data_IF_296610422751
#
_entry.id   IF_296610422751
#
_cell.length_a   1.000
_cell.length_b   1.000
_cell.length_c   1.000
_cell.angle_alpha   90.00
_cell.angle_beta   90.00
_cell.angle_gamma   90.00
#
_symmetry.space_group_name_H-M   'P 1'
#
loop_
_entity.id
_entity.type
_entity.pdbx_description
1 polymer ?
#
# COMPACT_ATOMS: atom_id res chain seq x y z
N UNK A 1 11.19 33.98 -14.86
CA UNK A 1 10.19 33.21 -14.89
C UNK A 1 10.32 32.81 -13.67
N UNK A 2 9.56 32.58 -12.60
CA UNK A 2 9.17 32.26 -11.26
C UNK A 2 9.44 30.85 -11.41
N UNK A 3 10.10 30.00 -10.68
CA UNK A 3 9.97 28.38 -10.05
C UNK A 3 9.11 28.72 -8.82
N UNK A 4 8.09 28.32 -8.84
CA UNK A 4 7.21 28.40 -7.49
C UNK A 4 7.65 27.42 -6.83
N UNK A 5 8.27 27.90 -5.34
CA UNK A 5 9.38 27.34 -4.63
C UNK A 5 8.14 26.93 -3.12
N UNK A 6 6.85 26.95 -3.63
CA UNK A 6 6.00 26.38 -2.64
C UNK A 6 6.21 24.76 -2.36
N UNK A 7 6.62 24.59 -1.60
CA UNK A 7 6.70 22.72 -1.10
C UNK A 7 7.70 21.63 -1.46
N UNK A 8 8.88 21.67 -1.43
CA UNK A 8 9.53 21.21 -1.48
C UNK A 8 9.71 19.50 -1.03
N UNK A 9 9.24 19.54 0.07
CA UNK A 9 8.85 18.56 1.21
C UNK A 9 7.37 18.75 1.62
N UNK A 10 6.53 17.25 1.34
CA UNK A 10 5.33 16.93 1.83
C UNK A 10 5.43 16.02 2.95
N UNK A 11 4.44 15.90 4.09
CA UNK A 11 4.77 14.56 5.47
C UNK A 11 3.59 15.04 5.76
N UNK A 12 3.10 13.19 5.80
CA UNK A 12 1.54 13.33 6.09
C UNK A 12 1.63 12.00 6.97
N UNK A 13 1.23 12.24 8.50
CA UNK A 13 0.76 10.69 9.18
C UNK A 13 -0.97 10.68 9.70
N UNK A 14 -0.99 9.62 9.80
CA UNK A 14 -2.60 9.08 9.68
C UNK A 14 -2.53 8.06 11.39
N UNK A 15 -2.79 8.19 12.13
CA UNK A 15 -3.51 7.24 13.48
C UNK A 15 -4.74 6.68 13.07
N UNK A 16 -4.23 5.43 13.61
CA UNK A 16 -6.32 4.82 13.94
C UNK A 16 -5.76 4.04 15.36
N UNK A 17 -7.07 3.59 15.93
CA UNK A 17 -6.97 3.24 17.58
C UNK A 17 -8.45 2.65 17.53
N UNK A 18 -7.99 1.47 17.81
CA UNK A 18 -9.18 0.62 18.01
C UNK A 18 -9.03 0.33 19.82
N UNK A 19 -10.14 -0.33 20.68
CA UNK A 19 -9.74 -0.84 21.92
C UNK A 19 -11.54 -0.75 22.11
N UNK A 20 -11.68 -2.36 22.70
CA UNK A 20 -12.75 -2.97 22.79
C UNK A 20 -12.60 -4.11 23.97
N UNK A 21 -13.44 -4.09 24.88
CA UNK A 21 -13.79 -4.81 25.86
C UNK A 21 -14.73 -5.49 25.67
N UNK A 22 -15.03 -6.75 24.64
CA UNK A 22 -16.19 -7.53 24.66
C UNK A 22 -16.04 -8.99 24.60
N UNK A 23 -16.47 -9.06 26.18
CA UNK A 23 -16.56 -10.54 26.30
C UNK A 23 -17.66 -11.13 26.11
N UNK A 24 -17.76 -12.31 25.89
CA UNK A 24 -19.01 -13.52 25.78
C UNK A 24 -19.82 -13.89 26.58
N UNK A 25 -18.79 -13.54 27.87
CA UNK A 25 -19.37 -14.23 28.83
C UNK A 25 -18.46 -13.33 30.38
N UNK A 26 -19.05 -13.49 31.54
CA UNK A 26 -18.67 -12.90 32.34
C UNK A 26 -17.20 -13.36 32.78
N UNK A 27 -16.87 -14.86 32.65
CA UNK A 27 -15.72 -15.23 32.86
C UNK A 27 -14.83 -15.63 31.63
N UNK A 28 -15.12 -15.32 30.84
CA UNK A 28 -14.28 -15.25 29.61
C UNK A 28 -14.05 -13.51 28.96
N UNK A 29 -13.05 -12.91 29.59
CA UNK A 29 -12.93 -11.46 29.01
C UNK A 29 -12.01 -11.44 28.19
N UNK A 30 -12.75 -10.82 27.24
CA UNK A 30 -12.30 -10.55 25.72
C UNK A 30 -11.99 -8.82 25.41
N UNK A 31 -10.53 -8.78 25.75
CA UNK A 31 -10.24 -7.26 25.13
C UNK A 31 -9.44 -7.39 23.60
N UNK A 32 -9.42 -6.49 23.28
CA UNK A 32 -9.13 -6.16 22.12
C UNK A 32 -8.28 -4.70 21.83
N UNK A 33 -7.55 -4.87 21.46
CA UNK A 33 -6.12 -3.47 21.07
C UNK A 33 -5.42 -3.02 20.20
N UNK A 34 -6.02 -2.43 19.01
CA UNK A 34 -5.27 -2.15 17.76
C UNK A 34 -5.45 -0.66 17.75
N UNK A 35 -3.94 -0.88 16.88
CA UNK A 35 -3.59 0.64 16.68
C UNK A 35 -3.31 0.61 14.80
N UNK A 36 -3.30 1.45 14.01
CA UNK A 36 -2.62 1.83 12.93
C UNK A 36 -1.76 3.15 12.71
N UNK A 37 -0.87 2.68 12.09
CA UNK A 37 -0.16 4.03 11.56
C UNK A 37 0.88 3.92 10.08
N UNK A 38 0.13 5.06 9.65
CA UNK A 38 0.55 5.10 8.27
C UNK A 38 1.58 6.62 8.10
N UNK A 39 2.69 6.64 7.62
CA UNK A 39 3.93 7.89 7.16
C UNK A 39 3.86 7.98 5.69
N UNK A 40 3.68 9.01 5.50
CA UNK A 40 4.01 9.14 4.44
C UNK A 40 5.19 10.69 3.92
N UNK A 41 5.94 10.37 3.15
CA UNK A 41 6.91 11.65 3.18
C UNK A 41 7.45 11.53 1.78
N UNK A 42 7.21 12.90 1.02
CA UNK A 42 7.07 13.31 -0.47
C UNK A 42 8.12 14.64 -0.48
N UNK A 43 9.67 14.18 -1.35
CA UNK A 43 10.69 15.35 -1.01
C UNK A 43 10.99 15.42 -3.10
N UNK A 44 10.84 16.46 -3.37
CA UNK A 44 10.59 17.01 -4.72
C UNK A 44 11.48 18.05 -5.50
N UNK A 45 13.02 17.07 -5.24
CA UNK A 45 14.38 17.73 -5.97
C UNK A 45 14.40 18.04 -7.25
N UNK A 46 14.42 19.29 -7.79
CA UNK A 46 14.04 19.81 -9.23
C UNK A 46 13.03 18.90 -9.78
N UNK A 47 13.84 18.30 -11.24
CA UNK A 47 12.79 17.57 -11.34
C UNK A 47 12.07 15.70 -10.98
N UNK A 48 12.62 15.58 -10.05
CA UNK A 48 12.85 14.07 -9.36
C UNK A 48 11.58 14.20 -8.03
N UNK A 49 10.99 12.64 -7.70
CA UNK A 49 10.26 12.74 -6.72
C UNK A 49 10.35 11.81 -5.92
N UNK A 50 11.11 11.74 -4.21
CA UNK A 50 11.66 11.02 -3.49
C UNK A 50 10.36 10.71 -3.12
N UNK A 51 9.73 8.95 -2.82
CA UNK A 51 8.24 9.29 -2.23
C UNK A 51 8.99 7.92 -1.16
N UNK A 52 8.13 8.07 -0.16
CA UNK A 52 8.10 6.83 1.23
C UNK A 52 6.88 7.10 1.62
N UNK A 53 6.22 5.78 2.04
CA UNK A 53 5.70 5.36 2.71
C UNK A 53 5.54 4.13 3.13
N UNK A 54 4.76 4.26 4.06
CA UNK A 54 4.86 2.69 5.38
C UNK A 54 3.26 2.75 6.10
N UNK A 55 3.22 1.68 6.29
CA UNK A 55 2.36 1.35 6.56
C UNK A 55 2.02 0.37 7.68
N UNK A 56 1.73 0.45 9.46
CA UNK A 56 1.98 -0.54 10.32
C UNK A 56 0.55 -0.89 11.18
N UNK A 57 0.08 -1.89 11.23
CA UNK A 57 -0.58 -2.55 11.67
C UNK A 57 -0.32 -3.54 12.63
N UNK A 58 -1.31 -3.12 13.94
CA UNK A 58 -0.81 -4.31 15.13
C UNK A 58 -2.31 -4.07 15.65
N UNK A 59 -2.79 -5.73 16.18
CA UNK A 59 -3.85 -5.76 16.92
C UNK A 59 -3.76 -6.94 17.92
N UNK A 60 -3.82 -6.80 18.87
CA UNK A 60 -4.06 -7.96 20.19
C UNK A 60 -5.14 -8.74 20.57
N UNK A 61 -5.38 -9.33 20.80
CA UNK A 61 -6.29 -9.93 21.67
C UNK A 61 -6.21 -10.39 23.06
N UNK A 62 -6.41 -9.82 24.18
CA UNK A 62 -6.10 -10.28 25.68
C UNK A 62 -4.76 -9.78 25.45
N UNK A 63 -3.91 -10.89 25.75
CA UNK A 63 -2.54 -11.25 25.76
C UNK A 63 -1.56 -11.92 24.80
N UNK A 64 -2.51 -12.30 23.47
CA UNK A 64 -1.63 -12.80 22.54
C UNK A 64 -1.76 -12.03 21.76
N UNK A 65 -0.65 -11.20 21.09
CA UNK A 65 -0.17 -10.72 19.25
C UNK A 65 -1.31 -11.57 18.33
N UNK A 66 -2.49 -10.91 17.81
CA UNK A 66 -3.58 -11.40 17.23
C UNK A 66 -3.04 -11.17 15.43
N UNK A 67 -2.79 -9.86 15.07
CA UNK A 67 -2.41 -9.56 13.57
C UNK A 67 -1.02 -8.48 14.14
N UNK A 68 -0.24 -8.76 13.02
CA UNK A 68 1.18 -7.65 13.03
C UNK A 68 1.46 -7.98 11.46
N UNK A 69 1.01 -7.07 10.60
CA UNK A 69 1.17 -6.60 9.18
C UNK A 69 1.67 -5.32 8.52
N UNK A 70 2.45 -4.97 7.94
CA UNK A 70 3.28 -3.84 7.60
C UNK A 70 4.42 -3.93 6.36
N UNK A 71 4.01 -2.68 6.39
CA UNK A 71 5.21 -2.15 4.99
C UNK A 71 5.74 -1.13 5.23
N UNK A 72 7.18 -0.90 4.22
CA UNK A 72 7.94 0.15 4.20
C UNK A 72 8.27 -0.30 2.68
N UNK A 73 7.86 1.17 2.23
CA UNK A 73 8.01 1.62 0.68
C UNK A 73 8.50 2.74 -0.30
N UNK A 74 10.00 2.64 -0.79
CA UNK A 74 10.93 3.81 -1.14
C UNK A 74 10.37 3.69 -2.65
N UNK A 75 10.26 5.09 -3.22
CA UNK A 75 10.34 5.02 -4.54
C UNK A 75 10.82 6.42 -5.22
N UNK A 76 11.49 6.48 -6.45
CA UNK A 76 12.07 7.33 -7.02
C UNK A 76 11.45 7.82 -8.27
N UNK A 77 10.54 9.03 -8.62
CA UNK A 77 10.11 9.12 -9.82
C UNK A 77 11.06 10.11 -10.78
N UNK A 78 11.77 9.86 -11.50
CA UNK A 78 12.25 10.81 -12.46
C UNK A 78 11.70 11.30 -13.64
N UNK A 79 12.11 12.44 -13.96
CA UNK A 79 11.54 13.58 -14.76
C UNK A 79 9.93 13.96 -14.58
N UNK A 80 9.27 13.71 -13.10
CA UNK A 80 7.95 13.66 -13.11
C UNK A 80 7.14 14.49 -13.28
N UNK A 81 7.59 15.51 -13.82
CA UNK A 81 6.37 16.85 -14.50
C UNK A 81 6.65 16.51 -15.88
N UNK A 82 7.59 15.39 -16.94
CA UNK A 82 7.43 15.00 -18.10
C UNK A 82 6.11 13.81 -18.63
N UNK A 83 5.94 13.88 -19.62
CA UNK A 83 4.33 13.56 -20.34
C UNK A 83 5.19 11.79 -20.01
N UNK A 84 6.23 11.45 -20.34
CA UNK A 84 6.67 10.46 -19.94
C UNK A 84 7.90 9.92 -19.12
N UNK A 85 7.65 9.53 -17.47
CA UNK A 85 8.52 9.62 -16.66
C UNK A 85 9.05 8.23 -16.15
N UNK A 86 9.91 8.00 -15.53
CA UNK A 86 10.50 6.82 -14.86
C UNK A 86 10.31 6.18 -13.40
N UNK A 87 9.84 5.24 -12.98
CA UNK A 87 9.63 5.32 -11.56
C UNK A 87 11.16 3.84 -11.22
N UNK A 88 11.62 4.19 -10.40
CA UNK A 88 11.99 2.59 -9.81
C UNK A 88 11.78 2.52 -7.99
N UNK A 89 11.38 1.04 -7.69
CA UNK A 89 11.15 1.35 -6.40
C UNK A 89 11.36 -0.27 -5.61
N UNK A 90 11.32 0.15 -4.61
CA UNK A 90 11.96 -1.29 -3.54
C UNK A 90 11.13 -0.91 -2.53
N UNK A 91 10.50 -2.32 -1.94
CA UNK A 91 9.46 -2.57 -0.82
C UNK A 91 10.26 -3.59 -0.09
N UNK A 92 9.88 -3.64 1.35
CA UNK A 92 10.09 -4.72 2.32
C UNK A 92 8.51 -4.76 3.08
N UNK A 93 7.76 -5.99 3.32
CA UNK A 93 6.32 -6.16 3.74
C UNK A 93 6.53 -7.21 5.04
N UNK A 94 5.72 -6.99 5.21
CA UNK A 94 5.43 -8.73 6.41
C UNK A 94 3.46 -8.23 6.70
N UNK A 95 3.07 -10.04 7.16
CA UNK A 95 1.89 -10.26 7.42
C UNK A 95 1.99 -11.38 7.74
N UNK A 96 2.79 -11.13 9.33
CA UNK A 96 2.85 -12.48 10.23
C UNK A 96 1.27 -13.58 10.33
N UNK A 97 -0.03 -13.17 10.52
CA UNK A 97 -0.89 -13.66 10.47
C UNK A 97 -1.36 -14.41 9.32
N UNK A 98 -1.16 -14.16 7.86
CA UNK A 98 -1.07 -14.75 7.01
C UNK A 98 0.26 -15.83 6.90
N UNK A 99 0.93 -15.64 7.49
CA UNK A 99 2.29 -16.82 7.52
C UNK A 99 3.00 -15.87 6.47
N UNK A 100 2.85 -14.73 6.07
CA UNK A 100 4.24 -13.87 5.07
C UNK A 100 4.56 -13.32 5.80
N UNK A 101 6.15 -13.68 6.03
CA UNK A 101 7.49 -12.82 6.59
C UNK A 101 8.77 -13.31 6.27
N UNK A 102 9.93 -12.85 5.19
CA UNK A 102 9.36 -11.97 5.11
C UNK A 102 8.87 -11.44 3.39
N UNK A 103 8.20 -10.51 3.12
CA UNK A 103 8.08 -9.86 1.82
C UNK A 103 9.40 -8.83 1.05
N UNK A 104 10.06 -9.05 -0.28
CA UNK A 104 11.10 -8.16 -0.44
C UNK A 104 10.66 -7.93 -1.64
N UNK A 105 10.61 -7.18 -2.36
CA UNK A 105 10.46 -6.70 -3.86
C UNK A 105 11.55 -5.57 -3.79
N UNK A 106 11.57 -5.26 -5.73
CA UNK A 106 12.41 -4.58 -6.37
C UNK A 106 11.68 -4.35 -7.97
N UNK A 107 11.60 -3.14 -8.18
CA UNK A 107 10.93 -3.21 -9.43
C UNK A 107 10.84 -1.39 -10.28
N UNK A 108 10.63 -1.39 -11.05
CA UNK A 108 10.41 -0.13 -12.32
C UNK A 108 9.76 -0.57 -13.42
N UNK A 109 9.22 0.91 -13.37
CA UNK A 109 8.21 1.00 -14.50
C UNK A 109 8.69 2.08 -15.72
N UNK A 110 8.30 2.49 -16.93
CA UNK A 110 8.05 3.34 -17.34
C UNK A 110 6.33 3.86 -17.15
N UNK A 111 6.24 5.27 -17.03
CA UNK A 111 5.16 5.89 -16.19
C UNK A 111 4.57 6.64 -17.55
N UNK A 112 3.30 6.69 -18.44
CA UNK A 112 2.54 7.84 -19.06
C UNK A 112 1.76 8.50 -18.45
N UNK A 113 2.13 10.18 -18.00
CA UNK A 113 0.70 10.92 -17.51
C UNK A 113 -0.21 11.10 -18.79
N UNK A 114 -1.26 10.25 -18.73
CA UNK A 114 -2.44 10.34 -20.03
C UNK A 114 -3.04 11.77 -19.80
N UNK A 115 -3.40 12.38 -18.79
CA UNK A 115 -4.23 13.47 -18.13
C UNK A 115 -3.38 13.88 -17.52
N UNK A 116 -3.13 15.14 -17.14
CA UNK A 116 -2.62 16.15 -16.13
C UNK A 116 -3.41 17.76 -16.08
N UNK A 117 -3.84 17.85 -15.53
CA UNK A 117 -4.73 19.09 -14.84
C UNK A 117 -4.61 19.14 -13.44
N UNK A 118 -5.29 20.41 -12.69
CA UNK A 118 -5.05 20.83 -11.78
C UNK A 118 -6.03 19.93 -10.70
N UNK A 119 -6.91 19.49 -11.27
CA UNK A 119 -8.26 18.55 -10.47
C UNK A 119 -8.21 17.22 -11.22
N UNK A 120 -7.46 16.73 -12.15
CA UNK A 120 -7.27 15.20 -12.68
C UNK A 120 -5.76 14.65 -13.56
N UNK A 121 -5.71 14.32 -12.62
CA UNK A 121 -4.29 12.95 -12.75
C UNK A 121 -4.45 11.66 -13.45
N UNK A 122 -4.75 11.40 -14.49
CA UNK A 122 -4.37 9.68 -14.70
C UNK A 122 -2.95 9.46 -15.15
N UNK A 123 -2.38 7.92 -14.70
CA UNK A 123 -1.22 7.78 -15.18
C UNK A 123 -1.54 6.18 -15.34
N UNK A 124 -0.64 5.57 -16.44
CA UNK A 124 -0.43 4.23 -16.60
C UNK A 124 1.60 4.09 -16.37
N UNK A 125 1.21 3.02 -15.02
CA UNK A 125 2.59 2.40 -15.46
C UNK A 125 2.88 1.29 -15.90
N UNK A 126 3.64 1.10 -17.26
CA UNK A 126 3.94 -0.40 -17.66
C UNK A 126 5.61 -0.55 -16.99
N UNK A 127 5.65 -1.68 -16.85
CA UNK A 127 7.17 -2.16 -15.75
C UNK A 127 6.95 -3.74 -15.52
N UNK A 128 8.38 -4.11 -14.81
CA UNK A 128 8.60 -5.41 -14.00
C UNK A 128 8.80 -5.10 -12.68
N UNK A 129 8.84 -6.07 -11.85
CA UNK A 129 9.61 -6.58 -10.28
C UNK A 129 9.89 -7.91 -10.18
N UNK A 130 11.16 -7.80 -9.15
CA UNK A 130 11.54 -9.07 -9.02
C UNK A 130 11.11 -9.12 -7.21
N UNK A 131 10.66 -10.05 -6.85
CA UNK A 131 10.43 -10.33 -5.84
C UNK A 131 10.47 -11.55 -5.08
N UNK A 132 11.08 -11.44 -4.14
CA UNK A 132 11.04 -12.70 -2.74
C UNK A 132 10.40 -12.78 -1.41
N UNK A 133 9.78 -13.82 -1.77
CA UNK A 133 8.45 -14.45 -0.50
C UNK A 133 8.95 -15.04 0.47
N UNK A 134 8.79 -15.00 1.86
CA UNK A 134 8.81 -16.07 2.96
C UNK A 134 7.47 -16.67 3.25
N UNK A 135 6.68 -17.89 3.58
CA UNK A 135 5.82 -18.02 3.69
C UNK A 135 5.71 -19.50 4.67
N UNK A 136 5.39 -19.02 5.78
CA UNK A 136 4.75 -19.91 6.66
C UNK A 136 3.12 -21.31 6.36
N UNK A 137 3.68 -21.88 5.96
CA UNK A 137 2.33 -22.95 5.89
C UNK A 137 1.23 -22.71 7.01
N UNK A 138 0.08 -22.89 6.48
CA UNK A 138 -1.02 -22.48 7.78
C UNK A 138 -1.53 -23.91 8.43
N UNK A 139 -1.33 -24.87 7.62
CA UNK A 139 -1.83 -26.54 8.24
C UNK A 139 -0.62 -27.18 8.89
N UNK A 140 0.83 -27.00 8.33
CA UNK A 140 2.09 -27.68 8.16
C UNK A 140 2.88 -26.79 8.74
N UNK A 141 3.83 -27.26 9.64
CA UNK A 141 5.01 -27.05 9.74
C UNK A 141 6.25 -26.98 8.65
N UNK A 142 5.74 -26.18 7.84
CA UNK A 142 6.46 -26.51 6.51
C UNK A 142 6.65 -24.62 5.92
N UNK A 143 7.88 -24.57 5.97
CA UNK A 143 8.20 -23.16 5.18
C UNK A 143 8.00 -22.96 3.66
N UNK A 144 7.67 -22.17 3.01
CA UNK A 144 7.93 -21.62 1.36
C UNK A 144 8.77 -20.49 0.95
N UNK A 145 9.63 -20.88 0.21
CA UNK A 145 9.77 -19.88 -0.25
C UNK A 145 10.15 -19.81 -1.75
N UNK A 146 10.20 -18.85 -2.29
CA UNK A 146 9.31 -18.08 -3.73
C UNK A 146 9.85 -16.70 -3.88
N UNK A 147 10.96 -17.14 -5.93
CA UNK A 147 11.11 -15.73 -5.87
C UNK A 147 10.68 -15.52 -7.43
N UNK A 148 9.96 -14.79 -8.00
CA UNK A 148 9.30 -14.67 -9.03
C UNK A 148 9.18 -13.67 -9.70
N UNK A 149 9.81 -12.86 -10.99
CA UNK A 149 10.01 -11.66 -11.90
C UNK A 149 8.10 -11.78 -12.48
N UNK A 150 7.93 -10.80 -11.85
CA UNK A 150 6.23 -10.37 -12.60
C UNK A 150 6.85 -9.03 -13.57
N UNK A 151 5.78 -9.19 -14.70
CA UNK A 151 5.16 -7.68 -15.24
C UNK A 151 4.45 -7.47 -14.22
N UNK A 152 4.70 -5.83 -14.12
CA UNK A 152 3.99 -5.25 -12.68
C UNK A 152 3.50 -3.86 -13.50
N UNK A 153 2.18 -3.96 -13.79
CA UNK A 153 1.08 -2.49 -14.37
C UNK A 153 0.47 -2.05 -13.87
N UNK A 154 0.23 -0.83 -13.80
CA UNK A 154 -0.90 -0.65 -12.90
C UNK A 154 -1.17 1.02 -13.79
N UNK A 155 -2.82 1.02 -13.04
CA UNK A 155 -3.27 2.48 -13.13
C UNK A 155 -3.35 3.47 -12.34
N UNK A 156 -3.17 4.49 -11.50
CA UNK A 156 -3.09 5.25 -11.10
C UNK A 156 -4.43 7.20 -11.17
N UNK A 157 -5.20 7.10 -10.79
CA UNK A 157 -6.28 8.09 -10.78
C UNK A 157 -6.11 9.03 -9.65
N UNK A 158 -5.83 10.66 -9.88
CA UNK A 158 -6.32 11.63 -8.62
C UNK A 158 -7.05 12.20 -9.16
N UNK A 159 -8.41 12.40 -8.07
CA UNK A 159 -9.13 13.65 -8.78
C UNK A 159 -9.68 14.18 -7.38
N UNK A 160 -9.50 15.74 -7.61
CA UNK A 160 -9.90 16.93 -6.82
C UNK A 160 -11.19 16.27 -6.91
N UNK A 161 -12.78 16.28 -6.39
CA UNK A 161 -13.95 16.63 -6.69
C UNK A 161 -14.19 17.72 -6.42
N UNK A 162 -13.74 18.15 -5.48
CA UNK A 162 -14.01 19.92 -4.86
C UNK A 162 -12.88 20.27 -4.25
N UNK A 163 -13.11 21.26 -3.09
CA UNK A 163 -12.20 21.86 -2.49
C UNK A 163 -11.87 21.17 -1.18
N UNK A 164 -12.88 20.27 -0.76
CA UNK A 164 -13.01 19.66 0.69
C UNK A 164 -12.41 18.00 0.31
N UNK A 165 -12.76 17.63 -0.83
CA UNK A 165 -12.62 15.90 -1.19
C UNK A 165 -11.59 15.49 -2.40
N UNK A 166 -10.53 14.79 -1.80
CA UNK A 166 -9.65 14.08 -2.49
C UNK A 166 -9.77 12.74 -2.75
N UNK A 167 -9.85 12.38 -4.30
CA UNK A 167 -10.19 11.12 -4.04
C UNK A 167 -8.83 10.22 -4.88
N UNK A 168 -7.78 9.47 -4.65
CA UNK A 168 -6.98 8.62 -5.25
C UNK A 168 -7.26 6.89 -5.31
N UNK A 169 -7.19 6.98 -6.30
CA UNK A 169 -7.27 5.17 -6.85
C UNK A 169 -6.10 4.49 -7.38
N UNK A 170 -5.41 3.38 -6.70
CA UNK A 170 -4.17 2.71 -7.97
C UNK A 170 -5.28 1.23 -7.92
N UNK A 171 -4.94 1.10 -9.13
CA UNK A 171 -4.79 -0.52 -9.27
C UNK A 171 -3.56 -0.86 -10.09
N UNK A 172 -3.00 -1.84 -9.80
CA UNK A 172 -1.79 -2.42 -9.77
C UNK A 172 -2.02 -4.35 -10.09
N UNK A 173 -1.83 -4.80 -11.36
CA UNK A 173 -2.41 -5.70 -12.10
C UNK A 173 -0.65 -6.95 -12.79
N UNK A 174 -0.28 -7.99 -12.01
CA UNK A 174 1.26 -8.56 -11.48
C UNK A 174 1.03 -9.81 -12.40
N UNK A 175 1.55 -10.08 -13.15
CA UNK A 175 2.26 -11.56 -13.52
C UNK A 175 3.25 -11.96 -13.75
N UNK A 176 3.62 -13.21 -13.27
CA UNK A 176 4.66 -14.03 -13.49
C UNK A 176 4.51 -15.47 -13.52
N UNK A 177 5.44 -15.78 -14.00
CA UNK A 177 5.57 -17.66 -14.59
C UNK A 177 6.06 -18.64 -13.38
N UNK A 178 5.40 -19.12 -12.35
CA UNK A 178 5.79 -20.02 -11.09
C UNK A 178 6.37 -21.22 -12.51
N UNK A 179 7.62 -21.28 -12.34
CA UNK A 179 8.34 -22.82 -12.51
C UNK A 179 7.68 -24.12 -11.70
N UNK A 180 7.36 -24.05 -10.41
CA UNK A 180 7.07 -25.22 -9.68
C UNK A 180 5.90 -25.88 -9.81
N UNK A 181 4.99 -24.55 -10.28
CA UNK A 181 3.54 -25.18 -11.22
C UNK A 181 3.45 -24.84 -12.31
N UNK A 182 4.72 -24.54 -12.89
CA UNK A 182 4.74 -24.56 -14.99
C UNK A 182 3.35 -23.94 -15.32
N UNK A 183 3.27 -22.53 -14.19
CA UNK A 183 1.82 -21.78 -14.83
C UNK A 183 2.11 -20.69 -14.19
N UNK A 184 1.30 -19.29 -14.82
CA UNK A 184 1.19 -17.73 -14.15
C UNK A 184 0.07 -17.74 -12.66
N UNK A 185 1.12 -17.29 -12.27
CA UNK A 185 0.85 -16.44 -10.88
C UNK A 185 0.26 -14.92 -11.11
N UNK A 186 -1.49 -14.91 -10.83
CA UNK A 186 -1.75 -13.05 -10.98
C UNK A 186 -2.10 -12.42 -9.81
N UNK A 187 -1.82 -11.56 -9.52
CA UNK A 187 -1.92 -10.71 -8.38
C UNK A 187 -2.54 -9.46 -9.04
N UNK A 188 -3.92 -8.90 -8.36
CA UNK A 188 -4.21 -7.70 -8.55
C UNK A 188 -4.84 -7.27 -7.53
N UNK A 189 -3.77 -5.73 -7.32
CA UNK A 189 -4.18 -4.74 -5.70
C UNK A 189 -4.73 -3.50 -6.44
N UNK A 190 -6.05 -3.70 -5.31
CA UNK A 190 -6.48 -1.97 -5.36
C UNK A 190 -6.28 -1.30 -4.57
N UNK A 191 -6.14 0.17 -4.74
CA UNK A 191 -6.13 0.58 -3.23
C UNK A 191 -6.87 2.53 -3.44
N UNK A 192 -7.43 2.14 -2.72
CA UNK A 192 -8.79 3.73 -3.04
C UNK A 192 -8.88 4.91 -1.19
N UNK A 193 -8.09 5.79 -1.58
CA UNK A 193 -8.00 6.35 -0.83
C UNK A 193 -9.09 7.97 -0.85
N UNK A 194 -9.70 8.26 0.12
CA UNK A 194 -10.78 8.93 0.19
C UNK A 194 -10.33 10.18 1.27
N UNK A 195 -9.88 11.45 1.16
CA UNK A 195 -9.17 11.93 1.84
C UNK A 195 -10.66 13.56 1.80
N UNK A 196 -10.71 13.92 3.06
CA UNK A 196 -11.71 14.81 3.41
C UNK A 196 -11.22 15.92 4.22
N UNK A 197 -10.77 16.79 3.62
CA UNK A 197 -10.59 18.44 4.47
C UNK A 197 -11.46 18.70 5.47
N UNK A 198 -10.61 18.42 6.53
CA UNK A 198 -11.74 19.33 8.17
C UNK A 198 -11.08 20.59 7.63
N UNK A 199 -10.10 20.75 8.27
CA UNK A 199 -9.18 22.19 8.37
C UNK A 199 -7.89 21.96 7.38
N UNK A 200 -6.81 22.87 7.76
CA UNK A 200 -6.11 22.98 6.92
C UNK A 200 -4.69 21.99 6.96
N UNK A 201 -4.65 21.73 8.60
CA UNK A 201 -3.95 20.72 8.90
C UNK A 201 -4.43 18.95 9.40
N UNK A 202 -6.20 19.08 9.11
CA UNK A 202 -6.38 17.90 9.63
C UNK A 202 -7.21 17.13 8.45
N UNK A 203 -7.37 16.33 8.39
CA UNK A 203 -8.37 15.48 7.12
C UNK A 203 -8.44 14.00 7.73
N UNK A 204 -9.81 14.07 7.44
CA UNK A 204 -10.44 12.40 7.71
C UNK A 204 -10.00 11.67 6.28
N UNK A 205 -9.73 10.62 6.51
CA UNK A 205 -8.84 9.54 5.44
C UNK A 205 -9.52 8.41 5.53
N UNK A 206 -9.99 8.04 4.49
CA UNK A 206 -10.94 6.95 4.33
C UNK A 206 -10.04 6.01 3.16
N UNK A 207 -9.75 4.80 3.74
CA UNK A 207 -8.96 3.36 2.66
C UNK A 207 -9.53 2.57 2.46
N UNK A 208 -9.89 2.20 1.14
CA UNK A 208 -10.30 1.11 0.86
C UNK A 208 -9.09 0.05 0.11
N UNK A 209 -8.91 -0.81 0.62
CA UNK A 209 -7.49 -1.87 -0.02
C UNK A 209 -7.94 -3.11 -0.40
N UNK A 210 -7.60 -3.66 -1.71
CA UNK A 210 -8.12 -5.03 -2.24
C UNK A 210 -7.24 -5.74 -2.86
N UNK A 211 -7.07 -7.03 -2.55
CA UNK A 211 -5.88 -7.70 -2.85
C UNK A 211 -6.26 -8.87 -3.33
N UNK A 212 -6.40 -9.67 -4.54
CA UNK A 212 -6.53 -10.54 -5.18
C UNK A 212 -5.42 -11.39 -6.21
N UNK A 213 -5.40 -12.80 -5.44
CA UNK A 213 -4.35 -13.77 -5.97
C UNK A 213 -5.26 -14.98 -6.53
N UNK A 214 -4.90 -14.96 -7.63
CA UNK A 214 -5.43 -16.65 -8.70
C UNK A 214 -4.95 -17.48 -7.92
N UNK A 215 -3.65 -18.07 -7.08
CA UNK A 215 -2.79 -18.79 -6.99
C UNK A 215 -2.04 -18.33 -5.95
N UNK A 216 -2.14 -18.33 -4.57
CA UNK A 216 -1.87 -17.93 -3.39
C UNK A 216 -0.51 -19.13 -3.54
N UNK A 217 0.54 -18.67 -2.55
CA UNK A 217 1.78 -19.77 -3.09
C UNK A 217 1.62 -20.87 -1.72
N UNK A 218 0.74 -20.42 -0.39
CA UNK A 218 0.55 -20.96 0.78
C UNK A 218 -1.26 -21.63 0.63
N UNK A 219 -2.18 -22.29 1.31
CA UNK A 219 -3.52 -22.07 1.31
C UNK A 219 -3.90 -21.04 1.95
N UNK A 220 -4.15 -20.20 1.79
CA UNK A 220 -4.80 -18.54 2.12
C UNK A 220 -5.91 -18.16 1.51
N UNK A 221 -6.76 -17.19 1.58
CA UNK A 221 -8.05 -16.66 0.96
C UNK A 221 -7.02 -16.10 0.01
N UNK A 222 -7.81 -16.22 -1.49
CA UNK A 222 -7.45 -15.64 -2.89
C UNK A 222 -7.73 -14.09 -2.87
N UNK A 223 -9.04 -13.59 -1.94
CA UNK A 223 -9.36 -12.45 -1.90
C UNK A 223 -9.34 -11.89 -0.67
N UNK A 224 -8.53 -10.69 -0.41
CA UNK A 224 -8.38 -9.82 1.39
C UNK A 224 -9.32 -8.44 0.67
N UNK A 225 -9.38 -7.88 1.74
CA UNK A 225 -9.88 -6.87 1.78
C UNK A 225 -9.99 -5.91 3.12
N UNK A 226 -9.63 -4.61 2.53
CA UNK A 226 -9.95 -3.66 4.23
C UNK A 226 -10.48 -2.01 3.98
N UNK A 227 -10.98 -1.63 5.03
CA UNK A 227 -11.25 -0.59 5.27
C UNK A 227 -10.79 -0.21 6.35
N UNK A 228 -10.62 1.36 6.33
CA UNK A 228 -9.59 1.95 7.17
C UNK A 228 -10.09 3.54 7.29
N UNK A 229 -10.61 3.81 8.56
CA UNK A 229 -10.61 5.40 8.68
C UNK A 229 -10.15 6.11 9.57
N UNK A 230 -9.04 6.89 9.37
CA UNK A 230 -7.92 7.86 10.37
C UNK A 230 -7.93 9.16 9.93
N UNK A 231 -7.52 9.71 11.19
CA UNK A 231 -7.64 11.23 11.20
C UNK A 231 -5.86 11.48 10.66
N UNK A 232 -5.59 12.28 9.99
CA UNK A 232 -4.51 12.70 9.54
C UNK A 232 -4.02 13.52 9.67
N UNK A 233 -3.06 13.98 10.27
CA UNK A 233 -1.97 15.65 10.01
C UNK A 233 -1.76 16.01 8.60
N UNK A 234 -2.02 16.79 8.20
CA UNK A 234 -0.47 17.01 7.12
C UNK A 234 0.16 18.29 7.03
N UNK A 235 1.35 17.92 7.09
CA UNK A 235 2.21 18.71 6.78
C UNK A 235 3.15 19.61 5.18
#
# INVERSE_FOLDING_TARGET
MEKDTAKYFQFKTTFGLNHYNRSAGVDDPVSLFGYNLDVNAIYYPAKHAFVFVSNFDYLKINDADFLNFGFVHGRVNFLREEKVNYEVYGQYSFDNFRGLDPRLLIGGSVRLSTIKTDRLTLLVGIGGLKEWETWQHPYLEEIRQISLFKSSNYFSLRATLNDFVDVNLVNYYQVGFDRSISDFRQRFNSSTIINTKISDRFSLTNTFDLSYENRPIVPITNLIFSFRTGLSLDF
#
